data_IF_508939378451
#
_entry.id   IF_508939378451
#
_cell.length_a   1.000
_cell.length_b   1.000
_cell.length_c   1.000
_cell.angle_alpha   90.00
_cell.angle_beta   90.00
_cell.angle_gamma   90.00
#
_symmetry.space_group_name_H-M   'P 1'
#
loop_
_entity.id
_entity.type
_entity.pdbx_description
1 polymer ?
#
# COMPACT_ATOMS: atom_id res chain seq x y z
N UNK A 1 59.01 -30.99 27.52
CA UNK A 1 58.18 -31.80 26.32
C UNK A 1 56.55 -31.63 27.28
N UNK A 2 56.17 -30.41 27.60
CA UNK A 2 54.64 -30.84 27.96
C UNK A 2 54.01 -29.48 28.51
N UNK A 3 54.22 -28.39 27.00
CA UNK A 3 53.43 -27.81 26.88
C UNK A 3 52.88 -27.20 25.35
N UNK A 4 52.10 -28.44 24.61
CA UNK A 4 51.36 -28.00 22.99
C UNK A 4 50.23 -28.90 23.41
N UNK A 5 49.21 -28.62 24.50
CA UNK A 5 47.99 -29.01 24.15
C UNK A 5 46.81 -28.30 24.45
N UNK A 6 46.98 -26.84 24.53
CA UNK A 6 45.93 -26.38 25.03
C UNK A 6 45.52 -24.74 24.17
N UNK A 7 45.46 -24.81 23.05
CA UNK A 7 44.94 -24.17 21.83
C UNK A 7 44.57 -24.73 20.69
N UNK A 8 43.74 -25.46 20.97
CA UNK A 8 42.85 -25.89 19.77
C UNK A 8 41.18 -25.83 20.33
N UNK A 9 40.88 -24.93 21.46
CA UNK A 9 39.11 -25.16 21.84
C UNK A 9 39.17 -23.48 21.82
N UNK A 10 38.89 -22.81 20.93
CA UNK A 10 37.96 -21.84 20.89
C UNK A 10 37.56 -21.23 19.33
N UNK A 11 36.90 -22.12 18.75
CA UNK A 11 36.37 -21.81 17.47
C UNK A 11 35.03 -22.67 17.08
N UNK A 12 34.40 -23.02 18.16
CA UNK A 12 33.14 -23.79 17.86
C UNK A 12 31.97 -22.85 18.91
N UNK A 13 32.35 -21.58 18.34
CA UNK A 13 31.01 -20.41 18.81
C UNK A 13 30.75 -19.40 17.90
N UNK A 14 30.03 -19.63 16.83
CA UNK A 14 29.74 -18.23 16.18
C UNK A 14 28.42 -19.42 15.21
N UNK A 15 27.17 -19.89 15.89
CA UNK A 15 25.77 -19.90 15.14
C UNK A 15 25.72 -18.12 14.87
N UNK A 16 25.13 -18.24 13.59
CA UNK A 16 24.53 -16.75 13.52
C UNK A 16 23.15 -16.42 14.12
N UNK A 17 22.59 -17.76 14.63
CA UNK A 17 21.15 -17.54 15.28
C UNK A 17 21.00 -16.36 16.63
N UNK A 18 22.03 -16.14 17.02
CA UNK A 18 22.23 -15.03 18.31
C UNK A 18 21.66 -13.44 17.00
N UNK A 19 22.30 -13.21 15.94
CA UNK A 19 21.92 -11.98 15.01
C UNK A 19 20.59 -11.79 14.46
N UNK A 20 19.79 -13.12 14.53
CA UNK A 20 18.25 -12.55 13.97
C UNK A 20 17.43 -12.60 15.21
N UNK A 21 17.75 -11.38 16.10
CA UNK A 21 16.93 -10.81 16.68
C UNK A 21 15.46 -10.47 16.00
N UNK A 22 14.50 -11.46 16.09
CA UNK A 22 13.51 -10.50 15.28
C UNK A 22 12.44 -9.40 16.19
N UNK A 23 12.02 -8.64 15.39
CA UNK A 23 11.90 -7.08 16.30
C UNK A 23 10.40 -7.48 17.12
N UNK A 24 10.72 -7.78 18.18
CA UNK A 24 9.66 -7.68 18.99
C UNK A 24 8.55 -6.95 19.06
N UNK A 25 8.96 -5.61 17.99
CA UNK A 25 7.92 -4.53 17.57
C UNK A 25 7.04 -4.59 16.39
N UNK A 26 7.85 -5.83 15.25
CA UNK A 26 7.18 -6.12 14.30
C UNK A 26 7.14 -7.72 14.02
N UNK A 27 5.55 -7.58 13.53
CA UNK A 27 5.24 -9.35 13.40
C UNK A 27 5.73 -9.59 11.86
N UNK A 28 6.67 -10.59 11.33
CA UNK A 28 6.94 -10.81 10.60
C UNK A 28 5.71 -11.04 9.39
N UNK A 29 5.77 -10.40 7.95
CA UNK A 29 4.54 -10.32 7.45
C UNK A 29 3.65 -11.90 6.63
N UNK A 30 5.21 -12.85 6.50
CA UNK A 30 4.91 -13.88 6.29
C UNK A 30 3.59 -14.57 7.42
N UNK A 31 3.72 -14.35 8.60
CA UNK A 31 2.91 -14.61 9.90
C UNK A 31 2.09 -13.65 10.44
N UNK A 32 1.98 -12.69 9.64
CA UNK A 32 1.21 -11.60 10.14
C UNK A 32 -0.33 -12.03 10.02
N UNK A 33 -1.16 -12.73 9.61
CA UNK A 33 -2.41 -13.46 9.25
C UNK A 33 -2.39 -15.30 9.63
N UNK A 34 -3.03 -15.31 10.65
CA UNK A 34 -2.81 -16.80 10.99
C UNK A 34 -4.55 -17.05 11.17
N UNK A 35 -5.59 -15.79 11.25
CA UNK A 35 -6.76 -16.45 11.37
C UNK A 35 -7.66 -15.02 10.98
N UNK A 36 -8.81 -15.41 11.12
CA UNK A 36 -9.66 -14.30 10.41
C UNK A 36 -9.47 -12.70 11.19
N UNK A 37 -9.84 -12.86 12.66
CA UNK A 37 -9.59 -11.63 13.85
C UNK A 37 -8.56 -11.10 13.22
N UNK A 38 -6.91 -11.56 12.70
CA UNK A 38 -5.92 -10.83 12.61
C UNK A 38 -6.39 -10.20 11.00
N UNK A 39 -6.93 -11.10 9.87
CA UNK A 39 -7.70 -10.22 8.78
C UNK A 39 -8.43 -9.03 9.14
N UNK A 40 -9.32 -8.98 9.85
CA UNK A 40 -10.22 -8.04 10.61
C UNK A 40 -9.16 -6.72 11.46
N UNK A 41 -8.12 -7.13 12.11
CA UNK A 41 -7.52 -6.28 12.58
C UNK A 41 -6.28 -5.32 11.19
N UNK A 42 -6.24 -6.24 10.63
CA UNK A 42 -5.27 -5.72 9.51
C UNK A 42 -6.14 -4.73 8.32
N UNK A 43 -6.95 -5.28 8.33
CA UNK A 43 -8.18 -3.67 7.27
C UNK A 43 -8.19 -2.84 8.41
N UNK A 44 -8.57 -3.04 9.52
CA UNK A 44 -8.73 -1.65 10.64
C UNK A 44 -7.79 -1.07 10.79
N UNK A 45 -6.26 -1.48 10.63
CA UNK A 45 -5.43 -0.89 9.98
C UNK A 45 -5.07 0.03 8.95
N UNK A 46 -5.93 -0.89 7.54
CA UNK A 46 -6.27 0.23 6.41
C UNK A 46 -7.25 0.81 6.24
N UNK A 47 -7.76 1.11 6.87
CA UNK A 47 -8.60 2.15 6.93
C UNK A 47 -8.55 3.57 8.35
N UNK A 48 -7.29 3.45 8.68
CA UNK A 48 -6.76 4.03 9.81
C UNK A 48 -5.65 4.49 8.62
N UNK A 49 -5.22 3.62 7.93
CA UNK A 49 -4.03 4.79 6.83
C UNK A 49 -5.17 5.68 6.29
N UNK A 50 -6.13 5.50 5.17
CA UNK A 50 -7.70 5.92 4.42
C UNK A 50 -7.86 6.81 5.58
N UNK A 51 -7.78 7.35 6.80
CA UNK A 51 -8.47 8.10 7.39
C UNK A 51 -7.30 9.37 7.96
N UNK A 52 -5.72 9.12 7.46
CA UNK A 52 -4.86 10.26 7.59
C UNK A 52 -5.51 11.44 6.75
N UNK A 53 -4.74 12.76 7.52
CA UNK A 53 -5.15 14.32 7.11
C UNK A 53 -4.04 13.94 5.78
N UNK A 54 -2.96 13.05 5.13
CA UNK A 54 -2.46 13.04 4.37
C UNK A 54 -3.52 12.55 2.93
N UNK A 55 -4.67 12.22 3.58
CA UNK A 55 -5.62 11.33 2.15
C UNK A 55 -6.45 11.61 2.59
N UNK A 56 -7.82 10.99 3.09
CA UNK A 56 -8.94 10.85 3.09
C UNK A 56 -9.82 11.96 3.73
N UNK A 57 -9.14 12.18 5.61
CA UNK A 57 -9.24 13.18 6.25
C UNK A 57 -8.57 14.60 5.78
N UNK A 58 -8.02 15.00 4.69
CA UNK A 58 -7.73 16.17 4.73
C UNK A 58 -7.16 16.63 3.03
N UNK A 59 -5.97 16.10 2.87
CA UNK A 59 -5.43 16.21 1.46
C UNK A 59 -6.33 16.10 -0.36
N UNK A 60 -7.30 14.89 0.32
CA UNK A 60 -7.88 14.08 -1.15
C UNK A 60 -9.24 15.01 -1.37
N UNK A 61 -9.68 15.89 -0.03
CA UNK A 61 -10.74 16.52 -0.44
C UNK A 61 -10.79 17.97 -0.53
N UNK A 62 -9.65 18.85 0.36
CA UNK A 62 -8.90 20.43 -0.19
C UNK A 62 -8.43 20.26 -1.71
N UNK A 63 -7.91 19.34 -2.05
CA UNK A 63 -6.52 18.70 -3.44
C UNK A 63 -7.94 19.04 -4.69
N UNK A 64 -8.95 18.71 -4.85
CA UNK A 64 -10.29 18.98 -5.99
C UNK A 64 -10.30 20.69 -5.91
N UNK A 65 -10.59 21.35 -4.40
CA UNK A 65 -11.37 22.44 -4.22
C UNK A 65 -10.13 23.40 -4.48
N UNK A 66 -8.98 23.32 -3.93
CA UNK A 66 -7.99 23.93 -4.04
C UNK A 66 -7.45 24.04 -5.75
N UNK A 67 -7.34 23.15 -6.38
CA UNK A 67 -7.27 22.87 -7.96
C UNK A 67 -7.99 23.72 -8.90
N UNK A 68 -9.28 23.61 -8.49
CA UNK A 68 -10.42 24.20 -9.11
C UNK A 68 -10.90 25.56 -9.32
N UNK A 69 -11.97 25.91 -9.51
CA UNK A 69 -12.17 27.37 -9.67
C UNK A 69 -12.89 27.78 -8.32
N UNK A 70 -13.59 27.13 -7.65
CA UNK A 70 -14.16 27.30 -6.55
C UNK A 70 -13.41 28.01 -5.09
N UNK A 71 -11.86 28.39 -4.98
CA UNK A 71 -11.31 28.40 -3.94
C UNK A 71 -9.72 29.38 -4.05
N UNK A 72 -9.55 29.82 -3.38
CA UNK A 72 -8.44 30.71 -3.82
C UNK A 72 -7.52 30.88 -2.30
N UNK A 73 -6.26 30.11 -2.82
CA UNK A 73 -4.95 30.88 -2.01
C UNK A 73 -4.86 32.41 -1.95
N UNK A 74 -4.50 32.69 -0.43
CA UNK A 74 -4.67 34.11 -0.31
C UNK A 74 -3.40 34.55 -0.06
N UNK A 75 -2.59 33.28 0.57
CA UNK A 75 -0.94 33.53 1.00
C UNK A 75 -0.60 32.55 -0.03
N UNK A 76 1.12 33.44 -0.48
CA UNK A 76 2.18 32.43 -0.91
C UNK A 76 2.89 32.14 0.00
N UNK A 77 2.93 30.54 0.15
CA UNK A 77 4.26 29.60 0.90
C UNK A 77 3.08 29.31 1.77
N UNK A 78 1.81 29.10 1.58
CA UNK A 78 1.24 28.17 2.57
C UNK A 78 1.19 26.74 1.87
N UNK A 79 0.52 25.46 2.61
CA UNK A 79 0.44 24.51 2.66
C UNK A 79 -0.25 24.14 1.00
N UNK A 80 -1.04 24.99 0.61
CA UNK A 80 -2.04 24.27 -0.34
C UNK A 80 -1.77 25.63 -1.63
N UNK A 81 -0.28 26.54 -1.28
CA UNK A 81 -0.23 27.14 -2.86
C UNK A 81 0.20 26.89 -3.78
N UNK A 82 1.03 25.47 -3.63
CA UNK A 82 1.34 24.95 -4.85
C UNK A 82 0.60 24.38 -5.62
N UNK A 83 -0.53 23.58 -5.03
CA UNK A 83 -2.37 23.14 -5.85
C UNK A 83 -2.29 24.39 -5.86
N UNK A 84 -2.70 25.68 -5.49
CA UNK A 84 -3.48 26.68 -6.41
C UNK A 84 -3.01 26.83 -7.51
N UNK A 85 -1.29 27.10 -7.27
CA UNK A 85 -0.90 27.70 -8.42
C UNK A 85 -0.57 26.59 -9.52
N UNK A 86 -0.82 25.52 -9.33
CA UNK A 86 -0.62 24.33 -10.30
C UNK A 86 0.84 24.08 -10.59
N UNK A 87 1.85 24.26 -9.95
CA UNK A 87 3.13 24.72 -9.94
C UNK A 87 3.65 23.60 -9.35
N UNK A 88 3.90 22.28 -9.65
CA UNK A 88 4.14 20.78 -9.32
C UNK A 88 5.63 20.47 -10.47
N UNK A 89 6.43 20.49 -9.46
CA UNK A 89 7.54 19.59 -9.99
C UNK A 89 7.58 18.15 -9.70
N UNK A 90 8.82 17.49 -9.48
CA UNK A 90 9.04 15.90 -9.55
C UNK A 90 8.82 15.88 -7.90
N UNK A 91 9.30 17.15 -7.23
CA UNK A 91 9.17 17.00 -5.43
C UNK A 91 8.44 17.90 -4.92
N UNK A 92 7.56 18.50 -5.62
CA UNK A 92 6.16 19.22 -5.50
C UNK A 92 4.89 18.52 -6.22
N UNK A 93 3.70 18.10 -5.67
CA UNK A 93 2.95 17.82 -6.22
C UNK A 93 2.01 16.69 -5.14
N UNK A 94 0.97 16.21 -5.73
CA UNK A 94 0.33 15.12 -4.68
C UNK A 94 0.93 13.70 -4.05
N UNK A 95 2.41 13.91 -4.16
CA UNK A 95 2.81 12.61 -3.83
C UNK A 95 2.77 11.94 -2.27
N UNK A 96 1.69 12.66 -2.02
CA UNK A 96 0.83 12.22 -0.52
C UNK A 96 -0.44 10.98 -0.70
N UNK A 97 -0.74 11.23 -2.01
CA UNK A 97 -1.99 10.69 -2.48
C UNK A 97 -1.91 8.97 -3.00
N UNK A 98 -0.19 9.28 -3.92
CA UNK A 98 0.69 8.41 -4.16
C UNK A 98 1.21 7.24 -3.47
N UNK A 99 1.85 8.10 -2.31
CA UNK A 99 2.58 7.10 -1.62
C UNK A 99 1.09 6.23 -0.51
N UNK A 100 0.05 6.90 0.05
CA UNK A 100 -0.51 6.21 0.75
C UNK A 100 -1.51 5.17 0.16
N UNK A 101 -1.73 5.66 -1.39
CA UNK A 101 -2.73 4.58 -1.89
C UNK A 101 -2.01 3.34 -2.24
N UNK A 102 -0.45 3.59 -2.05
CA UNK A 102 0.17 1.76 -2.41
C UNK A 102 0.80 1.76 -1.09
N UNK A 103 0.56 2.79 -0.18
CA UNK A 103 0.30 1.35 1.06
C UNK A 103 -0.71 0.94 1.54
N UNK A 104 -2.04 1.57 1.21
CA UNK A 104 -3.14 0.69 0.83
C UNK A 104 -3.06 -0.66 -0.02
N UNK A 105 -2.68 -0.47 -1.44
CA UNK A 105 -2.38 -1.56 -1.88
C UNK A 105 -1.28 -2.67 -1.58
N UNK A 106 -0.53 -2.24 -1.05
CA UNK A 106 0.41 -3.11 0.21
C UNK A 106 -0.28 -3.88 1.25
N UNK A 107 -1.08 -3.29 1.80
CA UNK A 107 -1.56 -4.24 2.86
C UNK A 107 -2.82 -4.77 2.58
N UNK A 108 -3.33 -4.40 1.24
CA UNK A 108 -4.07 -5.44 0.49
C UNK A 108 -3.79 -6.69 0.51
N UNK A 109 -2.53 -6.22 -0.53
CA UNK A 109 -1.89 -7.75 -0.98
C UNK A 109 -1.27 -8.28 -0.16
N UNK A 110 -0.79 -8.23 1.28
CA UNK A 110 -0.65 -8.67 2.26
C UNK A 110 -1.46 -10.00 2.78
N UNK A 111 -2.53 -9.18 3.04
CA UNK A 111 -3.76 -9.48 3.53
C UNK A 111 -4.09 -10.94 2.40
N UNK A 112 -4.16 -10.74 0.98
CA UNK A 112 -5.20 -11.11 -0.33
C UNK A 112 -3.88 -12.39 -0.42
N UNK A 113 -2.77 -12.30 -0.37
CA UNK A 113 -1.54 -13.40 -0.09
C UNK A 113 -1.71 -14.50 0.47
N UNK A 114 -2.23 -14.48 1.75
CA UNK A 114 -2.47 -15.19 3.12
C UNK A 114 -3.98 -15.80 3.51
N UNK A 115 -5.06 -15.17 3.03
CA UNK A 115 -6.22 -15.07 3.43
C UNK A 115 -6.86 -16.70 3.08
N UNK A 116 -6.42 -17.15 1.46
CA UNK A 116 -6.98 -18.04 1.17
C UNK A 116 -6.29 -19.04 1.48
N UNK A 117 -5.08 -19.33 2.43
CA UNK A 117 -4.50 -20.49 3.35
C UNK A 117 -5.02 -20.63 5.02
N UNK A 118 -6.26 -19.77 5.18
CA UNK A 118 -6.95 -20.05 6.51
C UNK A 118 -7.26 -21.22 6.56
N UNK A 119 -7.84 -22.09 7.87
CA UNK A 119 -8.70 -23.20 8.14
C UNK A 119 -9.72 -22.46 8.50
N UNK A 120 -11.25 -22.47 7.70
CA UNK A 120 -12.33 -21.32 7.88
C UNK A 120 -12.91 -22.53 8.44
N UNK A 121 -14.10 -22.42 9.49
CA UNK A 121 -15.23 -23.02 9.37
C UNK A 121 -16.39 -22.77 8.37
N UNK A 122 -17.28 -23.90 8.64
CA UNK A 122 -18.63 -23.47 7.40
C UNK A 122 -19.23 -22.35 7.94
N UNK A 123 -19.49 -22.36 9.20
CA UNK A 123 -19.98 -21.06 10.01
C UNK A 123 -19.48 -19.61 9.60
N UNK A 124 -17.84 -19.99 9.68
CA UNK A 124 -17.18 -18.26 9.35
C UNK A 124 -16.98 -18.19 8.15
N UNK A 125 -17.76 -18.96 6.89
CA UNK A 125 -17.54 -18.80 5.33
C UNK A 125 -17.96 -17.37 5.18
N UNK A 126 -19.37 -16.85 5.86
CA UNK A 126 -19.65 -15.94 5.54
C UNK A 126 -19.06 -13.90 5.82
N UNK A 127 -18.37 -14.43 6.99
CA UNK A 127 -17.88 -13.83 7.68
C UNK A 127 -16.15 -13.58 7.10
N UNK A 128 -14.97 -14.83 6.44
CA UNK A 128 -14.46 -14.51 5.42
C UNK A 128 -14.20 -13.73 4.20
N UNK A 129 -15.77 -14.28 3.54
CA UNK A 129 -16.23 -13.47 2.33
C UNK A 129 -15.93 -12.12 2.39
N UNK A 130 -17.37 -11.60 3.63
CA UNK A 130 -16.88 -10.27 3.76
C UNK A 130 -15.86 -9.33 4.26
N UNK A 131 -14.87 -10.26 5.01
CA UNK A 131 -13.17 -9.73 5.16
C UNK A 131 -12.29 -9.54 4.08
N UNK A 132 -12.63 -10.55 2.54
CA UNK A 132 -11.84 -10.37 1.72
C UNK A 132 -12.42 -9.59 0.56
N UNK A 133 -13.88 -9.72 0.48
CA UNK A 133 -14.33 -8.80 -0.09
C UNK A 133 -13.98 -7.30 0.07
N UNK A 134 -14.20 -6.99 1.37
CA UNK A 134 -13.64 -5.42 1.82
C UNK A 134 -12.81 -5.42 1.58
N UNK A 135 -11.23 -6.36 1.52
CA UNK A 135 -9.75 -5.98 1.17
C UNK A 135 -9.73 -5.58 -0.46
N UNK A 136 -10.61 -6.79 -0.70
CA UNK A 136 -10.68 -6.23 -2.82
C UNK A 136 -11.21 -4.74 -3.10
N UNK A 137 -12.17 -4.34 -2.31
CA UNK A 137 -12.66 -3.51 -2.62
C UNK A 137 -11.72 -2.15 -2.08
N UNK A 138 -10.98 -1.78 -1.17
CA UNK A 138 -9.99 -1.10 -0.64
C UNK A 138 -8.95 -1.23 -1.76
N UNK A 139 -8.49 -2.24 -2.10
CA UNK A 139 -6.90 -2.70 -3.22
C UNK A 139 -7.85 -1.45 -4.57
N UNK A 140 -9.02 -1.70 -4.96
CA UNK A 140 -9.77 -1.47 -6.42
C UNK A 140 -10.12 0.19 -6.17
N UNK A 141 -10.46 0.49 -4.83
CA UNK A 141 -10.83 1.90 -4.95
C UNK A 141 -9.23 2.67 -4.37
N UNK A 142 -7.93 1.91 -4.15
CA UNK A 142 -6.93 2.84 -4.04
C UNK A 142 -6.22 3.06 -5.21
N UNK A 143 -6.56 1.77 -5.83
CA UNK A 143 -6.03 1.90 -7.50
C UNK A 143 -6.48 3.02 -8.37
N UNK A 144 -8.02 2.84 -7.89
CA UNK A 144 -8.72 4.11 -8.88
C UNK A 144 -8.64 5.40 -8.42
N UNK A 145 -7.90 5.82 -7.33
CA UNK A 145 -8.10 6.79 -7.14
C UNK A 145 -5.93 7.52 -7.72
N UNK A 146 -5.55 6.47 -7.85
CA UNK A 146 -4.02 6.70 -7.78
C UNK A 146 -4.58 6.66 -9.53
N UNK A 147 -5.36 5.95 -10.96
CA UNK A 147 -5.39 6.24 -11.80
C UNK A 147 -6.41 7.57 -12.01
N UNK A 148 -6.75 8.01 -11.49
CA UNK A 148 -7.74 9.41 -11.65
C UNK A 148 -6.84 10.29 -11.47
N UNK A 149 -5.74 10.36 -10.31
CA UNK A 149 -4.77 11.35 -10.23
C UNK A 149 -3.72 11.42 -11.31
N UNK A 150 -3.20 10.31 -11.28
CA UNK A 150 -1.99 10.39 -12.28
C UNK A 150 -2.35 9.55 -13.74
N UNK A 151 -3.30 9.76 -14.02
CA UNK A 151 -3.58 8.93 -15.31
C UNK A 151 -4.33 10.25 -16.40
N UNK A 152 -4.47 10.34 -17.72
CA UNK A 152 -5.08 10.78 -18.41
C UNK A 152 -6.87 10.37 -18.38
N UNK A 153 -7.67 11.02 -18.59
CA UNK A 153 -8.76 11.09 -18.52
C UNK A 153 -9.11 9.92 -19.32
N UNK A 154 -10.08 8.61 -18.94
CA UNK A 154 -10.22 7.40 -20.22
C UNK A 154 -11.03 8.10 -21.79
N UNK A 155 -11.66 9.08 -21.08
CA UNK A 155 -12.75 9.51 -23.00
C UNK A 155 -11.32 10.17 -23.60
N UNK A 156 -10.05 10.15 -23.24
CA UNK A 156 -9.01 11.33 -24.28
C UNK A 156 -8.81 9.84 -25.33
N UNK A 157 -8.75 9.17 -25.51
CA UNK A 157 -8.19 8.28 -26.30
C UNK A 157 -8.26 6.55 -25.92
N UNK A 158 -10.06 6.20 -25.39
CA UNK A 158 -10.23 5.04 -24.68
C UNK A 158 -9.01 4.55 -24.07
N UNK A 159 -8.67 5.02 -23.04
CA UNK A 159 -7.54 4.84 -22.08
C UNK A 159 -6.21 4.37 -22.40
N UNK A 160 -6.13 4.50 -23.96
CA UNK A 160 -4.61 3.75 -23.91
C UNK A 160 -3.24 4.35 -23.67
N UNK A 161 -3.59 5.93 -23.07
CA UNK A 161 -2.48 6.61 -22.53
C UNK A 161 -2.22 6.04 -21.25
N UNK A 162 -0.76 5.83 -20.70
CA UNK A 162 -0.22 5.58 -19.67
C UNK A 162 -1.20 5.92 -18.31
N UNK A 163 -1.42 4.84 -17.14
CA UNK A 163 -1.98 5.31 -15.99
C UNK A 163 -1.25 4.86 -15.05
N UNK A 164 -0.99 4.05 -14.27
CA UNK A 164 -0.06 4.12 -13.16
C UNK A 164 0.28 2.30 -13.10
N UNK A 165 1.53 1.81 -12.22
CA UNK A 165 1.49 0.75 -11.95
C UNK A 165 1.15 -0.16 -11.05
N UNK A 166 0.47 -1.09 -12.03
CA UNK A 166 -0.60 -2.01 -11.17
C UNK A 166 0.27 -2.81 -10.03
N UNK A 167 0.11 -3.24 -9.00
CA UNK A 167 0.43 -3.89 -8.43
C UNK A 167 -0.40 -4.99 -7.20
N UNK A 168 -0.33 -6.56 -7.72
CA UNK A 168 -1.21 -7.14 -7.48
C UNK A 168 -1.01 -8.41 -6.20
N UNK A 169 0.80 -8.17 -6.15
CA UNK A 169 1.51 -9.17 -5.15
C UNK A 169 2.28 -8.08 -4.05
N UNK A 170 2.50 -9.24 -2.90
CA UNK A 170 3.43 -8.22 -2.10
C UNK A 170 4.70 -7.60 -2.55
N UNK A 171 5.07 -6.73 -2.57
CA UNK A 171 6.29 -5.81 -3.36
C UNK A 171 7.46 -5.79 -2.39
N UNK A 172 8.41 -5.46 -2.84
CA UNK A 172 9.80 -5.33 -2.18
C UNK A 172 10.60 -3.85 -2.62
N UNK A 173 11.35 -3.66 -2.17
CA UNK A 173 11.78 -1.97 -2.66
C UNK A 173 12.60 -2.65 -3.76
N UNK A 174 13.38 -3.41 -4.12
CA UNK A 174 13.57 -3.72 -5.56
C UNK A 174 12.85 -3.86 -6.87
N UNK A 175 11.02 -4.17 -6.55
CA UNK A 175 10.04 -4.07 -7.64
C UNK A 175 10.28 -2.48 -7.97
N UNK A 176 10.54 -2.51 -9.56
CA UNK A 176 10.03 -0.96 -10.26
C UNK A 176 9.17 -1.04 -11.01
N UNK A 177 8.27 -1.72 -11.08
CA UNK A 177 7.05 -1.88 -12.26
C UNK A 177 6.66 -0.94 -13.14
N UNK A 178 6.68 -0.88 -14.49
CA UNK A 178 6.56 -0.09 -15.25
C UNK A 178 4.59 0.63 -15.16
N UNK A 179 4.42 1.44 -15.72
CA UNK A 179 3.00 1.96 -15.77
C UNK A 179 2.86 1.66 -16.51
N UNK A 180 1.01 1.30 -16.34
CA UNK A 180 0.36 0.02 -17.31
C UNK A 180 -0.41 1.38 -18.11
N UNK A 181 -1.47 0.84 -19.00
CA UNK A 181 -2.69 1.74 -19.73
C UNK A 181 -3.81 2.52 -18.51
N UNK A 182 -4.28 2.76 -18.88
CA UNK A 182 -5.15 3.27 -18.03
C UNK A 182 -6.74 2.20 -18.23
N UNK A 183 -7.01 1.82 -19.18
CA UNK A 183 -7.64 0.82 -19.95
C UNK A 183 -7.59 -0.41 -19.22
N UNK A 184 -5.85 -0.44 -18.79
CA UNK A 184 -5.35 -1.64 -17.76
C UNK A 184 -6.16 -1.78 -16.18
N UNK A 185 -5.53 -0.50 -16.14
CA UNK A 185 -5.96 -0.25 -14.81
C UNK A 185 -7.42 -0.11 -14.39
N UNK A 186 -8.69 0.64 -15.21
CA UNK A 186 -9.84 0.15 -14.71
C UNK A 186 -10.82 -1.09 -15.07
N UNK A 187 -9.86 -2.26 -16.09
CA UNK A 187 -9.73 -3.20 -16.06
C UNK A 187 -9.61 -4.40 -14.53
N UNK A 188 -8.33 -3.79 -14.18
CA UNK A 188 -7.68 -4.38 -12.99
C UNK A 188 -8.82 -4.05 -11.77
N UNK A 189 -9.13 -2.29 -11.44
CA UNK A 189 -10.60 -2.12 -10.74
C UNK A 189 -11.51 -2.73 -10.22
N UNK A 190 -12.35 -2.92 -12.01
CA UNK A 190 -13.25 -3.63 -12.11
C UNK A 190 -13.43 -4.82 -11.71
N UNK A 191 -12.34 -5.62 -11.64
CA UNK A 191 -12.14 -7.11 -11.00
C UNK A 191 -12.20 -7.32 -10.04
N UNK A 192 -11.15 -6.01 -9.38
CA UNK A 192 -11.40 -5.89 -7.57
C UNK A 192 -12.90 -5.63 -6.51
N UNK A 193 -13.37 -5.11 -7.81
CA UNK A 193 -14.96 -4.28 -7.53
C UNK A 193 -16.11 -5.36 -7.39
N UNK A 194 -15.83 -6.40 -7.82
CA UNK A 194 -16.84 -7.46 -8.63
C UNK A 194 -17.07 -8.73 -7.95
#
# INVERSE_FOLDING_TARGET
YMMMGMLVSLTASCGNDWLDVESSTKIPTETAIQNLDDVEYSLNGIYDVMRSTNYYSGRMIYYGDVTGDDTQSIKTGKRTTSYYMLDYTKDSGPSSHWSYAYKIIQNCNIILSQIDGLDVSEDDTEYFNDLKGQTLALRGFALFDLTRFFGYPYAKDGGASLGVPIVTEVSNTENKPSRNTVAQCYEAIIKDLK
#
